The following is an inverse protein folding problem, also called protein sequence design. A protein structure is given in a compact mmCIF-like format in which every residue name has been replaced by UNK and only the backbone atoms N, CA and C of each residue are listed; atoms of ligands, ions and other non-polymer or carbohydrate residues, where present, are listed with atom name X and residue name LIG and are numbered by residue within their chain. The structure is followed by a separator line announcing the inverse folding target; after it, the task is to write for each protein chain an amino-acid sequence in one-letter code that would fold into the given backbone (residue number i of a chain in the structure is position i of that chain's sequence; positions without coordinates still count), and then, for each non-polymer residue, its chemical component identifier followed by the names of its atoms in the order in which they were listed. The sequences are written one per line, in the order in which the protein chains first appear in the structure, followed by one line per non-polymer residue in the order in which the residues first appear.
data_IF_826458178820
#
_entry.id   IF_826458178820
#
_cell.length_a   1.000
_cell.length_b   1.000
_cell.length_c   1.000
_cell.angle_alpha   90.00
_cell.angle_beta   90.00
_cell.angle_gamma   90.00
#
_symmetry.space_group_name_H-M   'P 1'
#
loop_
_entity.id
_entity.type
_entity.pdbx_description
1 polymer ?
#
# COMPACT_ATOMS: atom_id res chain seq x y z
N UNK A 1 13.28 -9.00 46.95
CA UNK A 1 12.02 -8.72 45.85
C UNK A 1 12.89 -8.25 44.62
N UNK A 2 13.20 -9.65 43.62
CA UNK A 2 13.60 -9.40 42.32
C UNK A 2 13.37 -8.96 41.12
N UNK A 3 14.45 -8.67 40.66
CA UNK A 3 14.65 -7.74 38.93
C UNK A 3 13.49 -9.24 38.11
N UNK A 4 13.57 -10.55 38.83
CA UNK A 4 12.83 -11.48 38.10
C UNK A 4 10.81 -11.21 37.80
N UNK A 5 10.33 -10.67 39.11
CA UNK A 5 9.26 -9.98 39.18
C UNK A 5 8.71 -8.99 37.82
N UNK A 6 9.58 -8.44 37.82
CA UNK A 6 9.93 -7.01 36.97
C UNK A 6 9.49 -7.45 35.39
N UNK A 7 10.71 -8.32 35.78
CA UNK A 7 10.62 -8.69 34.08
C UNK A 7 9.33 -9.91 33.94
N UNK A 8 8.92 -10.55 34.73
CA UNK A 8 7.69 -11.80 34.85
C UNK A 8 6.77 -10.71 34.20
N UNK A 9 6.07 -9.33 35.05
CA UNK A 9 4.78 -8.58 34.52
C UNK A 9 4.91 -7.90 33.11
N UNK A 10 6.14 -7.81 32.48
CA UNK A 10 6.30 -7.59 30.93
C UNK A 10 6.16 -8.91 30.33
N UNK A 11 6.63 -9.93 30.45
CA UNK A 11 6.38 -11.20 30.21
C UNK A 11 4.96 -11.48 29.90
N UNK A 12 4.17 -11.02 30.84
CA UNK A 12 2.86 -12.08 31.35
C UNK A 12 1.48 -11.26 30.70
N UNK A 13 1.92 -11.14 29.57
CA UNK A 13 0.13 -11.94 28.92
C UNK A 13 0.53 -13.09 28.95
N UNK A 14 0.13 -13.63 29.49
CA UNK A 14 0.61 -15.64 30.54
C UNK A 14 -0.13 -16.61 29.01
N UNK A 15 -0.93 -15.78 27.88
CA UNK A 15 -1.49 -16.11 26.90
C UNK A 15 -0.38 -16.39 25.50
N UNK A 16 0.66 -17.45 25.52
CA UNK A 16 1.91 -17.42 24.28
C UNK A 16 1.00 -17.15 23.10
N UNK A 17 -0.08 -17.36 22.73
CA UNK A 17 -1.24 -17.52 21.41
C UNK A 17 -1.19 -15.74 21.43
N UNK A 18 -1.68 -14.91 22.50
CA UNK A 18 -1.60 -13.84 22.57
C UNK A 18 -0.95 -12.81 22.12
N UNK A 19 0.51 -13.05 22.59
CA UNK A 19 1.66 -12.96 22.53
C UNK A 19 2.50 -12.99 20.61
N UNK A 20 1.86 -14.03 20.46
CA UNK A 20 2.29 -14.34 19.11
C UNK A 20 1.55 -13.50 17.77
N UNK A 21 0.21 -13.75 18.33
CA UNK A 21 -0.83 -12.78 17.51
C UNK A 21 -0.85 -11.35 17.45
N UNK A 22 -0.19 -10.70 18.29
CA UNK A 22 0.68 -9.77 19.06
C UNK A 22 1.70 -8.95 17.90
N UNK A 23 2.49 -10.42 17.65
CA UNK A 23 3.63 -9.72 16.88
C UNK A 23 3.85 -9.95 15.35
N UNK A 24 2.59 -11.00 15.06
CA UNK A 24 2.04 -11.36 13.47
C UNK A 24 1.14 -10.02 13.19
N UNK A 25 0.29 -9.35 13.86
CA UNK A 25 -0.30 -8.03 13.76
C UNK A 25 0.13 -6.80 13.19
N UNK A 26 -0.36 -6.70 11.32
CA UNK A 26 -0.03 -5.88 10.77
C UNK A 26 0.15 -3.97 11.49
N UNK A 27 1.30 -3.55 10.95
CA UNK A 27 0.75 -1.99 11.82
C UNK A 27 0.39 -1.37 10.46
N UNK A 28 -1.01 -1.10 10.83
CA UNK A 28 -1.74 -0.47 9.72
C UNK A 28 -1.08 0.61 9.05
N UNK A 29 -0.63 1.81 9.69
CA UNK A 29 -0.01 3.15 9.38
C UNK A 29 1.23 2.51 8.46
N UNK A 30 1.81 1.75 8.86
CA UNK A 30 2.83 1.53 7.93
C UNK A 30 2.45 0.99 6.44
N UNK A 31 1.90 -0.03 6.48
CA UNK A 31 1.41 -0.98 5.55
C UNK A 31 0.99 0.70 4.19
N UNK A 32 -0.23 1.14 4.85
CA UNK A 32 -0.97 2.48 4.76
C UNK A 32 0.11 3.38 4.00
N UNK A 33 0.89 3.56 4.52
CA UNK A 33 2.45 4.79 3.80
C UNK A 33 2.84 3.86 3.13
N UNK A 34 3.11 2.50 2.85
CA UNK A 34 4.16 2.17 2.20
C UNK A 34 3.15 2.11 0.68
N UNK A 35 2.15 1.60 1.35
CA UNK A 35 1.24 1.41 -0.21
C UNK A 35 0.81 3.00 -1.02
N UNK A 36 0.91 4.06 0.00
CA UNK A 36 0.41 5.16 -0.99
C UNK A 36 2.21 5.62 -1.83
N UNK A 37 2.98 5.46 -0.74
CA UNK A 37 4.83 5.70 -1.37
C UNK A 37 4.90 4.90 -2.73
N UNK A 38 4.57 3.67 -3.02
CA UNK A 38 5.01 2.66 -3.93
C UNK A 38 4.24 3.14 -5.01
N UNK A 39 2.51 3.48 -5.06
CA UNK A 39 1.60 3.85 -5.44
C UNK A 39 2.52 4.98 -6.55
N UNK A 40 2.49 5.98 -5.53
CA UNK A 40 3.24 7.08 -5.79
C UNK A 40 4.57 7.58 -7.03
N UNK A 41 5.34 6.58 -5.97
CA UNK A 41 6.66 6.33 -7.26
C UNK A 41 6.51 5.47 -8.23
N UNK A 42 5.26 4.45 -8.50
CA UNK A 42 5.30 3.88 -9.49
C UNK A 42 4.19 4.73 -10.89
N UNK A 43 3.73 5.67 -10.37
CA UNK A 43 2.55 6.81 -11.02
C UNK A 43 3.63 7.98 -11.76
N UNK A 44 4.36 8.44 -10.65
CA UNK A 44 5.44 8.88 -11.75
C UNK A 44 6.85 8.11 -12.41
N UNK A 45 6.70 7.09 -12.43
CA UNK A 45 7.48 6.32 -13.33
C UNK A 45 7.08 6.31 -14.64
N UNK A 46 5.91 6.01 -14.24
CA UNK A 46 4.64 5.74 -15.73
C UNK A 46 4.45 6.78 -16.34
N UNK A 47 4.42 7.90 -15.79
CA UNK A 47 4.20 9.17 -16.32
C UNK A 47 5.89 9.63 -17.16
N UNK A 48 6.50 9.48 -16.82
CA UNK A 48 8.00 9.48 -17.49
C UNK A 48 8.00 8.42 -18.64
N UNK A 49 7.73 7.60 -18.06
CA UNK A 49 7.65 6.06 -19.34
C UNK A 49 6.80 6.92 -20.54
N UNK A 50 6.02 7.31 -20.49
CA UNK A 50 4.78 8.23 -21.08
C UNK A 50 5.76 8.90 -22.09
N UNK A 51 6.56 10.05 -21.35
CA UNK A 51 7.09 10.65 -22.45
C UNK A 51 8.56 10.14 -23.17
N UNK A 52 9.25 9.63 -22.81
CA UNK A 52 10.41 9.03 -22.98
C UNK A 52 9.81 7.64 -24.58
N UNK A 53 9.30 6.77 -23.47
CA UNK A 53 9.24 5.82 -24.61
C UNK A 53 7.72 5.01 -24.72
N UNK A 54 6.79 6.03 -25.26
CA UNK A 54 5.49 6.34 -26.04
C UNK A 54 4.78 4.58 -26.19
N UNK A 55 5.66 3.81 -26.88
CA UNK A 55 5.41 2.59 -27.46
C UNK A 55 5.12 1.59 -26.29
N UNK A 56 6.55 2.11 -25.39
CA UNK A 56 6.15 1.43 -24.65
C UNK A 56 4.81 1.42 -23.26
N UNK A 57 4.67 2.40 -23.08
CA UNK A 57 3.53 2.63 -22.07
C UNK A 57 2.46 2.80 -22.79
N UNK A 58 2.36 2.46 -24.17
CA UNK A 58 1.15 1.92 -24.46
C UNK A 58 0.79 0.40 -23.81
N UNK A 59 1.99 -0.66 -25.00
CA UNK A 59 1.76 -1.93 -24.43
C UNK A 59 1.95 -2.27 -23.00
N UNK A 60 2.26 -1.16 -21.86
CA UNK A 60 2.38 -1.60 -20.71
C UNK A 60 1.01 -1.45 -20.26
N UNK A 61 -0.01 -0.15 -20.42
CA UNK A 61 -1.29 0.25 -20.19
C UNK A 61 -2.15 -0.36 -20.46
N UNK A 62 -2.33 -0.89 -22.13
CA UNK A 62 -3.15 -1.94 -22.60
C UNK A 62 -2.83 -3.59 -22.45
N UNK A 63 -1.76 -3.67 -21.90
CA UNK A 63 -1.84 -5.06 -21.35
C UNK A 63 -2.62 -5.24 -19.61
N UNK A 64 -2.67 -4.55 -19.14
CA UNK A 64 -3.69 -4.42 -17.79
C UNK A 64 -5.03 -4.67 -18.23
N UNK A 65 -5.37 -3.75 -19.66
CA UNK A 65 -6.94 -3.86 -19.99
C UNK A 65 -7.23 -4.88 -20.95
N UNK A 66 -6.11 -6.16 -20.62
CA UNK A 66 -6.78 -7.46 -21.78
C UNK A 66 -6.33 -6.91 -23.21
N UNK A 67 -5.52 -5.90 -23.38
CA UNK A 67 -4.56 -5.48 -24.92
C UNK A 67 -6.32 -4.15 -25.24
N UNK A 68 -7.40 -4.12 -24.86
CA UNK A 68 -8.37 -2.77 -24.97
C UNK A 68 -7.35 -1.51 -25.37
N UNK A 69 -7.11 -0.75 -25.87
CA UNK A 69 -6.53 0.79 -26.21
C UNK A 69 -7.06 1.61 -25.30
N UNK A 70 -6.58 1.93 -24.14
CA UNK A 70 -7.23 2.49 -23.26
C UNK A 70 -6.11 3.85 -22.89
N UNK A 71 -5.00 3.60 -23.36
CA UNK A 71 -3.75 4.17 -23.52
C UNK A 71 -3.78 5.38 -24.21
N UNK A 72 -5.04 5.63 -25.40
CA UNK A 72 -5.32 6.57 -26.35
C UNK A 72 -6.14 7.57 -25.52
N UNK A 73 -7.02 7.08 -24.98
CA UNK A 73 -7.95 7.66 -23.89
C UNK A 73 -7.47 9.19 -22.60
N UNK A 74 -5.92 8.43 -22.44
CA UNK A 74 -5.38 8.99 -21.66
C UNK A 74 -5.01 10.73 -21.78
N UNK A 75 -5.80 11.84 -21.16
CA UNK A 75 -5.75 12.93 -21.43
C UNK A 75 -4.02 13.97 -21.84
N UNK A 76 -3.90 14.75 -22.70
CA UNK A 76 -2.84 15.92 -22.23
C UNK A 76 -2.50 16.09 -21.24
N UNK A 77 -1.28 16.36 -21.46
CA UNK A 77 -0.70 16.59 -19.41
C UNK A 77 -0.99 18.19 -19.27
N UNK A 78 -1.86 18.13 -18.06
CA UNK A 78 -2.56 19.12 -17.46
C UNK A 78 -1.76 18.84 -15.70
N UNK A 79 -0.85 19.98 -15.21
CA UNK A 79 -0.55 19.70 -14.14
C UNK A 79 -0.81 19.47 -12.81
N UNK A 80 -2.08 20.29 -12.65
CA UNK A 80 -3.51 19.99 -12.32
C UNK A 80 -3.86 18.57 -12.02
N UNK A 81 -4.06 18.30 -12.93
CA UNK A 81 -4.86 16.84 -13.65
C UNK A 81 -3.72 15.86 -13.03
N UNK A 82 -2.13 16.07 -13.13
CA UNK A 82 -1.24 15.26 -12.59
C UNK A 82 -1.30 15.04 -11.07
N UNK A 83 -1.09 16.18 -10.60
CA UNK A 83 -1.34 16.51 -9.10
C UNK A 83 -2.56 15.72 -8.50
N UNK A 84 -3.75 15.95 -9.40
CA UNK A 84 -4.68 15.70 -8.11
C UNK A 84 -5.26 14.24 -8.82
N UNK A 85 -4.62 13.49 -9.84
CA UNK A 85 -4.70 11.95 -9.89
C UNK A 85 -3.37 11.01 -8.74
N UNK A 86 -2.84 11.86 -8.94
CA UNK A 86 -1.13 11.67 -7.57
C UNK A 86 -1.86 11.71 -6.35
N UNK A 87 -2.46 12.60 -5.86
CA UNK A 87 -2.99 12.85 -4.92
C UNK A 87 -4.47 11.94 -4.69
N UNK A 88 -4.74 11.65 -5.71
CA UNK A 88 -6.24 10.61 -5.61
C UNK A 88 -6.03 9.02 -5.50
N UNK A 89 -4.92 8.62 -6.19
CA UNK A 89 -4.37 7.43 -6.46
C UNK A 89 -3.46 6.87 -4.91
N UNK A 90 -2.64 8.05 -4.52
CA UNK A 90 -2.17 8.33 -2.97
C UNK A 90 -3.50 7.87 -1.77
N UNK A 91 -3.80 8.54 -1.62
CA UNK A 91 -5.43 8.35 -0.87
C UNK A 91 -6.39 7.00 -1.07
N UNK A 92 -5.87 6.76 -2.04
CA UNK A 92 -7.17 5.69 -2.42
C UNK A 92 -6.37 4.41 -2.33
N UNK A 93 -5.04 4.05 -1.98
CA UNK A 93 -4.06 3.09 -1.99
C UNK A 93 -3.73 3.29 -0.27
N UNK A 94 -3.88 4.29 0.45
CA UNK A 94 -3.83 4.44 1.38
C UNK A 94 -4.76 3.88 2.55
N UNK A 95 -6.19 4.19 2.05
CA UNK A 95 -7.43 3.55 2.36
C UNK A 95 -7.40 2.13 2.32
N UNK A 96 -7.11 1.57 0.95
CA UNK A 96 -6.70 0.32 0.89
C UNK A 96 -5.89 -0.52 1.93
N UNK A 97 -4.72 0.23 2.04
CA UNK A 97 -3.63 -0.28 2.97
C UNK A 97 -4.93 -0.52 4.40
N UNK A 98 -5.23 0.17 4.66
CA UNK A 98 -5.82 0.20 6.37
C UNK A 98 -7.20 -0.99 6.14
N UNK A 99 -7.84 -0.83 5.12
CA UNK A 99 -8.80 -2.37 4.79
C UNK A 99 -7.79 -3.84 5.01
N UNK A 100 -6.77 -3.65 4.04
CA UNK A 100 -5.96 -4.70 4.18
C UNK A 100 -5.82 -5.17 5.26
N UNK A 101 -4.49 -4.18 6.13
CA UNK A 101 -4.63 -4.29 7.64
C UNK A 101 -5.64 -4.93 8.55
N UNK A 102 -6.59 -4.31 8.11
CA UNK A 102 -7.76 -4.58 9.43
C UNK A 102 -8.32 -5.99 8.92
N UNK A 103 -8.42 -6.03 7.98
CA UNK A 103 -8.93 -7.87 7.17
C UNK A 103 -7.64 -8.69 8.38
N UNK A 104 -6.32 -8.64 7.40
CA UNK A 104 -5.67 -9.77 7.71
C UNK A 104 -5.59 -9.47 9.47
N UNK A 105 -5.43 -8.91 10.50
CA UNK A 105 -5.70 -8.50 11.76
C UNK A 105 -6.56 -9.53 12.24
N UNK A 106 -8.08 -8.83 11.84
CA UNK A 106 -9.02 -9.94 12.32
C UNK A 106 -9.03 -11.66 11.31
N UNK A 107 -8.39 -11.81 10.75
CA UNK A 107 -8.30 -13.23 10.27
C UNK A 107 -7.28 -14.09 11.00
N UNK A 108 -6.19 -13.18 12.05
CA UNK A 108 -5.08 -13.89 12.68
C UNK A 108 -6.22 -14.56 14.08
N UNK A 109 -6.64 -13.43 14.41
CA UNK A 109 -7.45 -12.93 15.75
C UNK A 109 -8.39 -14.46 16.43
N UNK A 110 -8.57 -15.11 14.81
CA UNK A 110 -9.73 -16.16 14.74
C UNK A 110 -8.55 -17.53 14.65
#
# INVERSE_FOLDING_TARGET
MSIVILLYSILFDTNPNAIIAKIEMLKAQALANSFALVTAFIYIVLYLLKIIAPPFFKLLLNSQFFGVDIASQVPKFSFVNFLGILIAVCVSTWIFGYLIATVYNRLIEK
#
